data_IF_610020567779
#
_entry.id   IF_610020567779
#
_cell.length_a   1.000
_cell.length_b   1.000
_cell.length_c   1.000
_cell.angle_alpha   90.00
_cell.angle_beta   90.00
_cell.angle_gamma   90.00
#
_symmetry.space_group_name_H-M   'P 1'
#
loop_
_entity.id
_entity.type
_entity.pdbx_description
1 polymer ?
#
# COMPACT_ATOMS: atom_id res chain seq x y z
N UNK A 1 -16.20 2.08 3.14
CA UNK A 1 -14.60 1.83 3.89
C UNK A 1 -14.60 2.60 4.72
N UNK A 2 -14.77 1.97 6.30
CA UNK A 2 -14.48 2.14 7.64
C UNK A 2 -12.80 2.38 7.59
N UNK A 3 -12.34 3.11 8.15
CA UNK A 3 -10.48 3.11 8.47
C UNK A 3 -10.75 3.43 10.15
N UNK A 4 -10.58 2.70 11.06
CA UNK A 4 -10.50 3.13 12.15
C UNK A 4 -9.69 3.98 13.19
N UNK A 5 -9.42 4.94 13.87
CA UNK A 5 -8.52 5.92 13.64
C UNK A 5 -7.44 5.39 14.64
N UNK A 6 -6.21 6.02 13.87
CA UNK A 6 -4.80 5.62 14.62
C UNK A 6 -4.62 3.95 14.33
N UNK A 7 -5.37 3.06 13.31
CA UNK A 7 -4.54 1.80 13.04
C UNK A 7 -4.50 1.68 11.92
N UNK A 8 -3.34 2.12 11.34
CA UNK A 8 -2.62 1.93 9.80
C UNK A 8 -2.27 0.45 9.67
N UNK A 9 -2.62 -0.55 10.87
CA UNK A 9 -2.35 -1.99 10.55
C UNK A 9 -3.56 -2.17 9.50
N UNK A 10 -4.79 -1.68 9.35
CA UNK A 10 -5.78 -2.39 9.27
C UNK A 10 -6.42 -1.61 7.50
N UNK A 11 -5.03 -0.71 7.19
CA UNK A 11 -5.30 0.43 5.87
C UNK A 11 -4.61 -0.63 4.52
N UNK A 12 -5.66 -1.22 3.65
CA UNK A 12 -4.71 -2.04 2.67
C UNK A 12 -3.48 -1.09 1.62
N UNK A 13 -4.04 0.31 1.85
CA UNK A 13 -3.54 1.25 1.33
C UNK A 13 -1.45 1.49 1.79
N UNK A 14 -1.49 1.62 3.04
CA UNK A 14 -0.72 1.49 4.25
C UNK A 14 0.31 0.12 3.33
N UNK A 15 -0.11 -1.04 3.46
CA UNK A 15 0.29 -2.26 3.14
C UNK A 15 0.72 -2.03 1.51
N UNK A 16 0.10 -1.57 0.88
CA UNK A 16 0.82 -1.37 -0.14
C UNK A 16 1.84 -0.27 -0.35
N UNK A 17 2.10 0.85 0.44
CA UNK A 17 3.21 1.59 0.44
C UNK A 17 4.50 1.09 1.23
N UNK A 18 4.24 -0.12 1.99
CA UNK A 18 5.22 -0.96 2.72
C UNK A 18 6.50 -1.37 1.55
N UNK A 19 5.03 -2.14 0.99
CA UNK A 19 5.57 -2.69 -0.13
C UNK A 19 6.54 -1.84 -1.52
N UNK A 20 6.28 -0.83 -1.63
CA UNK A 20 7.00 0.31 -2.64
C UNK A 20 8.22 0.54 -1.96
N UNK A 21 7.95 1.13 -0.54
CA UNK A 21 8.54 1.17 0.02
C UNK A 21 10.21 0.73 0.10
N UNK A 22 10.12 -0.72 0.19
CA UNK A 22 11.17 -1.85 0.63
C UNK A 22 12.49 -1.76 -0.97
N UNK A 23 11.58 -1.24 -1.87
CA UNK A 23 12.50 -1.61 -3.15
C UNK A 23 13.18 -0.09 -2.95
N UNK A 24 12.72 1.20 -2.62
CA UNK A 24 13.27 2.32 -2.59
C UNK A 24 14.20 2.54 -1.38
N UNK A 25 14.53 1.50 -0.62
CA UNK A 25 15.46 1.19 0.81
C UNK A 25 16.46 1.32 0.31
N UNK A 26 17.08 2.50 0.77
CA UNK A 26 18.84 3.02 0.74
C UNK A 26 19.26 3.62 -0.34
N UNK A 27 17.91 4.11 -1.10
CA UNK A 27 17.86 4.80 -2.26
C UNK A 27 18.03 6.43 -1.16
N UNK A 28 18.77 7.19 -2.39
CA UNK A 28 18.78 8.95 -2.08
C UNK A 28 18.83 9.80 -2.98
N UNK A 29 17.24 10.33 -2.89
CA UNK A 29 16.78 11.61 -4.37
C UNK A 29 17.29 12.87 -3.86
N UNK A 30 18.12 13.50 -4.80
CA UNK A 30 18.06 14.85 -4.50
C UNK A 30 17.45 15.89 -4.78
N UNK A 31 16.41 15.62 -5.89
CA UNK A 31 14.97 16.46 -5.89
C UNK A 31 14.02 15.57 -5.74
N UNK A 32 12.82 16.21 -5.26
CA UNK A 32 11.14 15.34 -5.54
C UNK A 32 10.98 15.13 -6.94
N UNK A 33 11.46 15.54 -8.17
CA UNK A 33 11.39 14.96 -9.29
C UNK A 33 11.69 13.53 -9.42
N UNK A 34 12.72 13.18 -9.07
CA UNK A 34 13.48 12.19 -9.10
C UNK A 34 13.06 11.14 -8.26
N UNK A 35 12.44 11.42 -6.75
CA UNK A 35 11.53 10.81 -6.12
C UNK A 35 10.55 10.26 -6.92
N UNK A 36 9.84 10.78 -7.05
CA UNK A 36 7.90 10.69 -8.11
C UNK A 36 8.16 9.62 -9.29
N UNK A 37 9.57 9.76 -9.73
CA UNK A 37 10.25 8.91 -11.31
C UNK A 37 10.20 7.48 -10.28
N UNK A 38 11.08 7.95 -9.36
CA UNK A 38 11.09 6.18 -9.04
C UNK A 38 10.12 5.80 -8.32
N UNK A 39 9.05 6.54 -7.30
CA UNK A 39 7.71 5.61 -7.35
C UNK A 39 7.27 5.23 -8.58
N UNK A 40 6.90 6.42 -9.15
CA UNK A 40 6.15 5.96 -11.07
C UNK A 40 6.32 4.75 -11.59
N UNK A 41 7.91 4.31 -11.75
CA UNK A 41 8.49 3.15 -12.29
C UNK A 41 7.98 2.14 -11.05
N UNK A 42 7.93 2.30 -10.04
CA UNK A 42 7.09 1.21 -9.05
C UNK A 42 6.15 0.75 -8.74
N UNK A 43 5.14 1.94 -9.28
CA UNK A 43 4.10 1.46 -9.25
C UNK A 43 3.16 1.15 -11.54
N UNK A 44 4.21 1.46 -11.79
CA UNK A 44 3.84 0.83 -13.42
C UNK A 44 4.22 -0.58 -13.51
N UNK A 45 5.22 -0.81 -12.61
CA UNK A 45 5.50 -2.57 -12.66
C UNK A 45 4.14 -3.43 -11.61
N UNK A 46 3.72 -3.03 -11.16
CA UNK A 46 2.71 -3.43 -10.37
C UNK A 46 1.11 -4.29 -11.13
N UNK A 47 1.01 -5.08 -11.18
CA UNK A 47 -0.29 -5.80 -11.95
C UNK A 47 -1.12 -5.93 -10.54
N UNK A 48 -2.51 -5.93 -11.10
CA UNK A 48 -3.68 -6.36 -10.46
C UNK A 48 -3.30 -7.45 -9.43
N UNK A 49 -2.86 -8.46 -9.92
CA UNK A 49 -2.32 -9.74 -9.05
C UNK A 49 -1.71 -9.25 -7.87
N UNK A 50 -0.51 -8.30 -7.93
CA UNK A 50 0.39 -8.29 -6.98
C UNK A 50 -0.43 -7.27 -5.72
N UNK A 51 -1.30 -6.54 -6.60
CA UNK A 51 -2.53 -5.37 -5.68
C UNK A 51 -2.83 -6.15 -5.00
N UNK A 52 -3.78 -7.06 -5.17
CA UNK A 52 -5.10 -7.64 -4.60
C UNK A 52 -3.98 -8.71 -3.78
N UNK A 53 -2.96 -9.46 -4.01
CA UNK A 53 -2.36 -10.27 -2.84
C UNK A 53 -1.68 -8.95 -1.76
N UNK A 54 -1.13 -8.10 -1.78
CA UNK A 54 -0.62 -7.11 -0.73
C UNK A 54 -1.93 -6.63 -0.39
N UNK A 55 -2.90 -6.62 -0.81
CA UNK A 55 -4.37 -5.65 -0.34
C UNK A 55 -4.91 -6.66 0.01
N UNK A 56 -4.83 -7.86 0.01
CA UNK A 56 -6.42 -8.88 0.32
C UNK A 56 -6.02 -9.34 1.42
N UNK A 57 -5.36 -8.87 2.30
CA UNK A 57 -5.44 -10.03 3.30
C UNK A 57 -6.40 -10.77 4.18
N UNK A 58 -6.47 -11.84 4.57
CA UNK A 58 -7.76 -12.32 5.38
C UNK A 58 -7.94 -11.38 6.36
N UNK A 59 -7.27 -10.99 7.16
CA UNK A 59 -7.51 -9.97 8.33
C UNK A 59 -8.07 -8.44 7.92
N UNK A 60 -7.41 -8.22 6.76
CA UNK A 60 -7.90 -6.77 6.10
C UNK A 60 -9.42 -6.73 5.76
N UNK A 61 -9.75 -7.90 5.46
CA UNK A 61 -10.57 -8.00 4.51
C UNK A 61 -12.20 -8.51 5.96
N UNK A 62 -11.83 -9.02 6.85
CA UNK A 62 -12.65 -9.22 8.02
C UNK A 62 -12.50 -7.86 8.80
N UNK A 63 -11.49 -7.01 8.95
CA UNK A 63 -11.43 -5.74 9.37
C UNK A 63 -13.06 -4.83 8.98
N UNK A 64 -13.24 -4.89 7.29
CA UNK A 64 -14.11 -4.22 6.53
C UNK A 64 -15.48 -4.90 6.67
N UNK A 65 -15.25 -6.38 6.95
CA UNK A 65 -16.76 -7.03 7.02
C UNK A 65 -17.02 -6.56 8.31
N UNK A 66 -16.76 -6.73 9.95
CA UNK A 66 -17.01 -6.11 10.73
C UNK A 66 -17.01 -5.28 11.17
N UNK A 67 -16.80 -4.06 10.32
CA UNK A 67 -17.35 -2.36 10.53
C UNK A 67 -18.72 -2.60 9.89
N UNK A 68 -19.28 -3.53 9.12
CA UNK A 68 -20.64 -3.50 8.85
C UNK A 68 -21.11 -3.33 7.72
N UNK A 69 -20.10 -2.71 6.62
CA UNK A 69 -20.48 -2.86 5.09
C UNK A 69 -21.22 -4.28 4.87
N UNK A 70 -22.64 -4.64 4.80
CA UNK A 70 -23.10 -5.84 4.03
C UNK A 70 -23.57 -5.02 2.58
#
# INVERSE_FOLDING_TARGET
MFQPPHTPEVNPIERLWKEIKKTLRWECFQTLDELREAVWKQLDQLSAYQVKSITGWDFILEALFVSGFS
#
